data_IF_409016372767
#
_entry.id   IF_409016372767
#
_cell.length_a   1.000
_cell.length_b   1.000
_cell.length_c   1.000
_cell.angle_alpha   90.00
_cell.angle_beta   90.00
_cell.angle_gamma   90.00
#
_symmetry.space_group_name_H-M   'P 1'
#
loop_
_entity.id
_entity.type
_entity.pdbx_description
1 polymer ?
#
# COMPACT_ATOMS: atom_id res chain seq x y z
N UNK A 1 20.08 -33.28 -53.57
CA UNK A 1 20.55 -31.96 -53.06
C UNK A 1 19.62 -31.36 -53.30
N UNK A 2 19.55 -30.87 -51.24
CA UNK A 2 18.41 -29.76 -51.22
C UNK A 2 18.74 -28.49 -50.69
N UNK A 3 17.86 -27.67 -51.94
CA UNK A 3 18.11 -26.02 -51.38
C UNK A 3 16.88 -25.52 -50.37
N UNK A 4 17.90 -24.78 -48.91
CA UNK A 4 16.58 -24.31 -48.47
C UNK A 4 16.12 -23.14 -48.55
N UNK A 5 14.79 -22.84 -48.99
CA UNK A 5 14.06 -21.15 -49.10
C UNK A 5 13.96 -20.27 -47.92
N UNK A 6 15.38 -19.88 -47.62
CA UNK A 6 15.18 -18.87 -46.56
C UNK A 6 14.03 -17.59 -46.94
N UNK A 7 12.99 -17.81 -45.93
CA UNK A 7 11.82 -16.79 -45.58
C UNK A 7 12.15 -15.86 -45.42
N UNK A 8 12.36 -14.83 -46.49
CA UNK A 8 12.42 -13.30 -46.05
C UNK A 8 11.18 -12.99 -45.40
N UNK A 9 11.05 -12.52 -44.00
CA UNK A 9 10.31 -11.94 -43.17
C UNK A 9 9.79 -10.42 -43.72
N UNK A 10 8.55 -10.24 -44.17
CA UNK A 10 7.67 -8.44 -44.93
C UNK A 10 8.24 -7.95 -43.96
N UNK A 11 8.74 -6.79 -44.31
CA UNK A 11 9.01 -5.41 -44.17
C UNK A 11 8.04 -4.49 -42.72
N UNK A 12 6.46 -4.42 -43.39
CA UNK A 12 5.90 -4.53 -42.60
C UNK A 12 5.21 -4.95 -41.21
N UNK A 13 5.84 -6.15 -40.83
CA UNK A 13 6.04 -6.44 -39.64
C UNK A 13 7.21 -6.61 -38.57
N UNK A 14 8.05 -5.38 -39.41
CA UNK A 14 8.73 -5.14 -38.39
C UNK A 14 8.25 -3.84 -37.31
N UNK A 15 7.13 -3.27 -36.92
CA UNK A 15 7.52 -2.40 -36.87
C UNK A 15 6.73 -2.41 -35.12
N UNK A 16 7.24 -1.86 -33.91
CA UNK A 16 6.56 -2.43 -32.66
C UNK A 16 7.12 -2.65 -31.72
N UNK A 17 8.26 -2.94 -31.43
CA UNK A 17 9.01 -3.27 -29.93
C UNK A 17 9.52 -1.76 -29.62
N UNK A 18 8.79 -0.74 -29.81
CA UNK A 18 9.73 0.34 -29.33
C UNK A 18 9.40 0.03 -27.32
N UNK A 19 10.60 -0.02 -27.09
CA UNK A 19 10.38 -0.01 -25.74
C UNK A 19 10.28 1.58 -25.06
N UNK A 20 8.61 1.72 -24.87
CA UNK A 20 7.91 2.75 -24.03
C UNK A 20 9.09 3.29 -23.44
N UNK A 21 10.06 4.31 -23.67
CA UNK A 21 10.36 5.04 -22.64
C UNK A 21 9.87 5.33 -21.53
N UNK A 22 9.79 4.68 -20.44
CA UNK A 22 9.08 5.29 -19.19
C UNK A 22 9.65 6.62 -18.54
N UNK A 23 8.70 7.57 -19.02
CA UNK A 23 8.83 8.98 -18.97
C UNK A 23 9.20 8.95 -16.99
N UNK A 24 10.31 9.42 -16.74
CA UNK A 24 11.12 8.98 -15.32
C UNK A 24 10.03 9.99 -14.91
N UNK A 25 9.35 9.83 -13.54
CA UNK A 25 8.38 9.99 -12.72
C UNK A 25 9.40 10.97 -12.12
N UNK A 26 8.49 12.25 -11.29
CA UNK A 26 10.01 12.71 -10.33
C UNK A 26 9.87 11.94 -9.14
N UNK A 27 10.93 12.00 -8.59
CA UNK A 27 11.47 11.59 -6.92
C UNK A 27 10.35 11.16 -5.97
N UNK A 28 9.42 12.09 -5.88
CA UNK A 28 8.37 12.30 -4.91
C UNK A 28 7.53 11.24 -5.15
N UNK A 29 7.39 11.20 -6.58
CA UNK A 29 5.96 10.17 -7.35
C UNK A 29 6.51 8.78 -7.36
N UNK A 30 7.90 8.83 -7.74
CA UNK A 30 8.03 7.45 -7.34
C UNK A 30 8.52 6.53 -5.69
N UNK A 31 8.69 7.60 -4.65
CA UNK A 31 8.56 7.45 -3.64
C UNK A 31 7.32 6.94 -3.19
N UNK A 32 6.75 8.05 -3.52
CA UNK A 32 5.12 7.33 -2.81
C UNK A 32 4.49 5.90 -4.14
N UNK A 33 5.12 6.01 -4.73
CA UNK A 33 4.94 4.20 -5.71
C UNK A 33 5.01 3.87 -4.86
N UNK A 34 6.20 3.84 -4.10
CA UNK A 34 7.14 2.29 -3.21
C UNK A 34 5.89 2.62 -1.66
N UNK A 35 5.86 3.87 -1.13
CA UNK A 35 4.70 3.62 -0.56
C UNK A 35 3.89 2.37 -0.35
N UNK A 36 2.94 3.26 -1.41
CA UNK A 36 1.63 2.86 -2.23
C UNK A 36 1.52 1.05 -2.01
N UNK A 37 3.25 0.52 -2.90
CA UNK A 37 3.15 -1.12 -3.05
C UNK A 37 2.96 -1.57 -1.75
N UNK A 38 4.07 -0.91 -0.76
CA UNK A 38 4.20 -1.74 0.71
C UNK A 38 2.79 -1.42 1.02
N UNK A 39 1.73 -0.46 1.70
CA UNK A 39 0.41 -0.32 1.69
C UNK A 39 -0.25 -1.76 1.20
N UNK A 40 -0.25 -2.06 -0.29
CA UNK A 40 -0.65 -2.95 -0.81
C UNK A 40 -0.40 -4.18 -0.69
N UNK A 41 0.89 -4.19 -0.01
CA UNK A 41 0.77 -5.94 0.22
C UNK A 41 0.68 -6.13 1.67
N UNK A 42 0.39 -5.12 2.73
CA UNK A 42 0.23 -5.23 3.77
C UNK A 42 -1.25 -4.96 3.85
N UNK A 43 -2.32 -4.64 3.21
CA UNK A 43 -3.49 -5.20 2.57
C UNK A 43 -4.28 -6.38 1.99
N UNK A 44 -2.91 -7.28 1.63
CA UNK A 44 -3.16 -8.34 1.01
C UNK A 44 -2.61 -9.24 2.04
N UNK A 45 -2.10 -9.17 3.13
CA UNK A 45 -1.74 -10.00 4.15
C UNK A 45 -3.06 -10.18 4.77
N UNK A 46 -2.91 -11.92 4.87
CA UNK A 46 -4.29 -12.68 5.47
C UNK A 46 -4.97 -11.68 6.76
N UNK A 47 -3.87 -11.26 7.69
CA UNK A 47 -4.73 -10.45 9.14
C UNK A 47 -4.96 -8.91 8.83
N UNK A 48 -4.58 -8.52 6.86
CA UNK A 48 -4.89 -6.82 6.83
C UNK A 48 -5.81 -6.62 7.02
N UNK A 49 -7.20 -7.66 6.93
CA UNK A 49 -8.35 -7.63 6.91
C UNK A 49 -8.91 -6.70 7.97
N UNK A 50 -8.25 -6.79 9.11
CA UNK A 50 -8.38 -6.07 10.54
C UNK A 50 -8.23 -4.47 11.14
N UNK A 51 -6.97 -4.38 9.77
CA UNK A 51 -6.96 -2.40 9.68
C UNK A 51 -6.81 -2.09 8.12
N UNK A 52 -7.91 -2.73 7.35
CA UNK A 52 -8.42 -2.33 6.18
C UNK A 52 -9.24 -0.91 6.47
N UNK A 53 -10.40 -0.92 7.20
CA UNK A 53 -11.28 -0.04 7.52
C UNK A 53 -11.29 0.55 9.17
N UNK A 54 -11.85 1.82 8.87
CA UNK A 54 -11.66 2.06 10.60
C UNK A 54 -12.39 1.39 11.98
N UNK A 55 -11.74 1.15 12.61
CA UNK A 55 -12.70 0.20 13.84
C UNK A 55 -14.13 0.73 13.93
N UNK A 56 -15.14 0.41 14.24
CA UNK A 56 -16.75 0.55 13.85
C UNK A 56 -16.90 1.11 15.96
N UNK A 57 -16.82 2.12 16.43
CA UNK A 57 -16.95 2.51 17.65
C UNK A 57 -18.43 2.28 18.45
N UNK A 58 -19.61 1.91 17.53
CA UNK A 58 -20.64 1.29 17.57
C UNK A 58 -20.65 0.04 18.13
N UNK A 59 -19.47 -1.52 18.07
CA UNK A 59 -19.19 -2.36 18.88
C UNK A 59 -18.06 -2.16 19.58
N UNK A 60 -17.36 -0.82 19.29
CA UNK A 60 -16.58 -0.92 20.43
C UNK A 60 -16.66 -0.15 20.93
N UNK A 61 -17.55 0.78 21.78
CA UNK A 61 -17.55 1.66 22.37
C UNK A 61 -16.65 2.59 23.13
N UNK A 62 -15.49 2.12 23.54
CA UNK A 62 -14.57 2.74 24.51
C UNK A 62 -13.18 2.58 23.74
N UNK A 63 -13.18 2.62 22.12
CA UNK A 63 -12.43 2.73 21.01
C UNK A 63 -11.71 3.90 21.00
N UNK A 64 -12.56 4.97 21.19
CA UNK A 64 -12.39 6.86 21.09
C UNK A 64 -11.63 7.64 22.68
N UNK A 65 -12.41 6.62 23.95
CA UNK A 65 -11.52 6.78 25.20
C UNK A 65 -10.02 5.94 24.87
N UNK A 66 -9.50 5.20 24.32
CA UNK A 66 -8.70 4.85 24.45
C UNK A 66 -7.52 5.69 22.67
N UNK A 67 -8.14 5.40 21.56
CA UNK A 67 -7.45 5.95 20.29
C UNK A 67 -7.79 7.19 20.35
N UNK A 68 -6.73 8.33 20.33
CA UNK A 68 -7.36 9.81 19.81
C UNK A 68 -7.42 10.20 18.50
N UNK A 69 -5.98 9.33 17.83
CA UNK A 69 -6.27 9.50 16.61
C UNK A 69 -6.30 8.56 15.49
N UNK A 70 -7.06 8.37 15.28
CA UNK A 70 -7.85 6.67 14.41
C UNK A 70 -6.76 6.80 13.09
N UNK A 71 -6.61 5.47 12.43
CA UNK A 71 -5.81 5.28 11.54
C UNK A 71 -5.93 3.89 10.65
N UNK A 72 -6.39 3.83 9.40
CA UNK A 72 -6.36 2.61 9.08
C UNK A 72 -5.45 2.32 7.83
N UNK A 73 -4.92 1.46 6.96
CA UNK A 73 -4.26 1.01 5.78
C UNK A 73 -5.40 1.50 4.57
N UNK A 74 -6.39 1.83 4.27
CA UNK A 74 -7.42 3.13 3.36
C UNK A 74 -6.78 4.07 3.64
N UNK A 75 -7.00 4.66 4.82
CA UNK A 75 -6.21 6.22 5.05
C UNK A 75 -5.07 6.13 4.53
N UNK A 76 -4.08 5.46 4.75
CA UNK A 76 -2.67 5.56 4.63
C UNK A 76 -2.47 4.95 2.92
N UNK A 77 -3.39 4.22 2.43
CA UNK A 77 -3.16 3.96 0.96
C UNK A 77 -3.57 4.92 0.08
N UNK A 78 -4.62 6.36 0.68
CA UNK A 78 -4.89 6.82 -0.46
C UNK A 78 -3.76 8.19 -0.24
N UNK A 79 -3.29 8.27 1.36
CA UNK A 79 -1.91 9.16 1.10
C UNK A 79 -1.36 9.16 0.39
N UNK A 80 -0.47 7.49 0.14
CA UNK A 80 0.30 7.06 -0.76
C UNK A 80 -0.24 7.52 -2.30
N UNK A 81 -1.15 6.98 -2.71
CA UNK A 81 -1.41 7.40 -4.07
C UNK A 81 -1.73 8.68 -4.78
N UNK A 82 -2.11 10.02 -3.67
CA UNK A 82 -2.18 10.93 -3.68
C UNK A 82 -0.99 11.83 -3.61
N UNK A 83 -0.13 11.53 -3.11
CA UNK A 83 1.53 11.94 -3.06
C UNK A 83 1.58 12.44 -1.90
N UNK A 84 0.88 12.31 -0.67
CA UNK A 84 0.72 13.11 0.41
C UNK A 84 1.92 12.86 1.42
N UNK A 85 2.67 11.81 1.02
CA UNK A 85 4.04 11.75 1.90
C UNK A 85 5.42 12.35 1.40
N UNK A 86 5.83 13.51 1.81
CA UNK A 86 7.17 14.04 0.90
C UNK A 86 8.18 13.46 1.43
N UNK A 87 8.15 12.16 2.34
CA UNK A 87 9.37 11.87 2.69
C UNK A 87 9.50 10.37 3.61
N UNK A 88 10.11 9.26 3.92
CA UNK A 88 10.21 7.92 4.65
C UNK A 88 9.39 7.83 6.12
N UNK A 89 9.98 9.66 6.64
CA UNK A 89 9.43 9.73 8.14
C UNK A 89 8.30 9.32 7.90
N UNK A 90 7.26 10.57 7.04
CA UNK A 90 6.03 10.68 7.20
C UNK A 90 5.23 9.91 6.87
N UNK A 91 5.57 8.66 6.20
CA UNK A 91 4.91 7.36 5.67
C UNK A 91 5.06 6.52 7.16
N UNK A 92 6.16 6.60 7.56
CA UNK A 92 6.49 5.78 8.85
C UNK A 92 5.93 6.12 9.76
N UNK A 93 5.00 7.22 9.99
CA UNK A 93 4.64 8.38 11.53
C UNK A 93 3.05 7.39 11.21
N UNK A 94 2.73 7.19 9.85
CA UNK A 94 0.91 6.53 9.87
C UNK A 94 1.04 5.41 10.12
N UNK A 95 2.09 4.51 9.97
CA UNK A 95 2.14 3.08 10.24
C UNK A 95 2.42 2.74 11.39
N UNK A 96 3.41 3.57 12.01
CA UNK A 96 3.63 3.92 13.31
C UNK A 96 2.66 3.69 14.43
N UNK A 97 1.62 5.00 13.86
CA UNK A 97 0.21 4.82 14.46
C UNK A 97 -1.10 4.11 14.01
N UNK A 98 -0.79 3.63 13.33
CA UNK A 98 -1.95 2.41 13.20
C UNK A 98 -0.93 1.36 13.64
N UNK A 99 -0.01 0.83 14.53
CA UNK A 99 0.43 -0.30 15.17
C UNK A 99 0.45 0.10 16.87
N UNK A 100 0.60 1.70 17.01
CA UNK A 100 0.17 2.04 18.15
C UNK A 100 -1.47 1.97 18.47
N UNK A 101 -1.66 2.17 17.93
CA UNK A 101 -3.71 2.53 18.15
C UNK A 101 -3.91 0.87 18.37
N UNK A 102 -3.19 0.14 17.96
CA UNK A 102 -3.83 -1.65 17.95
C UNK A 102 -3.48 -1.79 19.15
N UNK A 103 -1.90 -1.65 19.49
CA UNK A 103 -1.30 -2.50 20.91
C UNK A 103 -2.57 -1.57 22.02
N UNK A 104 -2.56 -0.23 22.17
CA UNK A 104 -2.79 0.77 22.97
C UNK A 104 -4.76 -0.14 23.36
N UNK A 105 -4.99 -0.27 22.41
CA UNK A 105 -6.68 -0.51 22.21
C UNK A 105 -6.52 -1.97 22.70
N UNK A 106 -5.92 -2.90 21.90
CA UNK A 106 -5.94 -4.16 22.58
C UNK A 106 -5.42 -4.99 23.65
N UNK A 107 -4.69 -4.18 24.32
CA UNK A 107 -3.67 -4.28 25.59
C UNK A 107 -4.83 -4.24 26.20
N UNK A 108 -5.73 -2.99 26.28
CA UNK A 108 -6.58 -2.75 27.77
C UNK A 108 -7.61 -3.41 27.70
N UNK A 109 -7.74 -3.88 26.50
CA UNK A 109 -8.76 -4.79 26.39
C UNK A 109 -8.70 -6.52 26.90
N UNK A 110 -7.67 -6.52 26.78
CA UNK A 110 -7.02 -8.22 27.09
C UNK A 110 -7.11 -8.17 28.41
N UNK A 111 -6.60 -6.98 29.20
CA UNK A 111 -6.38 -6.49 30.78
C UNK A 111 -7.80 -6.66 31.02
N UNK A 112 -8.94 -6.13 30.52
CA UNK A 112 -10.48 -6.33 30.90
C UNK A 112 -10.96 -7.46 31.11
N UNK A 113 -10.57 -8.59 30.13
CA UNK A 113 -11.37 -9.63 30.28
C UNK A 113 -10.80 -11.09 31.50
N UNK A 114 -9.84 -10.61 32.18
CA UNK A 114 -8.82 -11.48 32.98
C UNK A 114 -9.44 -10.91 34.56
N UNK A 115 -10.33 -10.06 34.94
CA UNK A 115 -10.22 -9.19 36.10
C UNK A 115 -12.46 -9.48 36.08
#
# INVERSE_FOLDING_TARGET
QSEARSKRIPEHLQRQTGKRQRRKLNPRTELNSVFFDVVQAMWKHPYGISFQRPVDTRSNPSYRAIVRNPIDLNIIKQNAGSEKYPDKPSFLADVDLLINNCKDYNATRDRTLVS
#
